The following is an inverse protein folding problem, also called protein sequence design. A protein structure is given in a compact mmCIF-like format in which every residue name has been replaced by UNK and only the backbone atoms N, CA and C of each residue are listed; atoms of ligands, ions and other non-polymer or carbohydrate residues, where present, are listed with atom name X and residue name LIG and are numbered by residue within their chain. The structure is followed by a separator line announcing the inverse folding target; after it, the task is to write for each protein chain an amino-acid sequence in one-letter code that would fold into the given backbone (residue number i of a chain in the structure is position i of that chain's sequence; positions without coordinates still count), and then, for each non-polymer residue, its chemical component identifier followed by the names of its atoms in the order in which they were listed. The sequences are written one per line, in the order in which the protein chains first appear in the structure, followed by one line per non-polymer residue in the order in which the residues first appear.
data_IF_222398534618
#
_entry.id   IF_222398534618
#
_cell.length_a   1.000
_cell.length_b   1.000
_cell.length_c   1.000
_cell.angle_alpha   90.00
_cell.angle_beta   90.00
_cell.angle_gamma   90.00
#
_symmetry.space_group_name_H-M   'P 1'
#
loop_
_entity.id
_entity.type
_entity.pdbx_description
1 polymer ?
#
# COMPACT_ATOMS: atom_id res chain seq x y z
N UNK A 1 -17.19 56.12 62.28
CA UNK A 1 -15.91 56.59 61.46
C UNK A 1 -15.92 55.61 60.31
N UNK A 2 -16.30 56.14 59.37
CA UNK A 2 -16.42 55.41 58.09
C UNK A 2 -16.09 56.28 57.23
N UNK A 3 -15.23 56.05 55.43
CA UNK A 3 -14.92 56.01 54.90
C UNK A 3 -14.19 54.98 53.80
N UNK A 4 -15.35 54.60 52.74
CA UNK A 4 -15.70 55.07 51.64
C UNK A 4 -14.75 54.72 50.67
N UNK A 5 -14.91 53.53 49.74
CA UNK A 5 -14.04 53.52 48.56
C UNK A 5 -13.84 54.57 47.67
N UNK A 6 -13.20 54.86 46.61
CA UNK A 6 -12.79 54.92 45.52
C UNK A 6 -11.80 54.62 44.32
N UNK A 7 -12.32 53.48 43.52
CA UNK A 7 -11.08 53.18 42.66
C UNK A 7 -11.87 53.42 41.51
N UNK A 8 -11.25 54.37 40.86
CA UNK A 8 -11.19 54.52 39.59
C UNK A 8 -11.23 53.85 38.41
N UNK A 9 -12.29 53.42 37.54
CA UNK A 9 -12.34 52.45 36.37
C UNK A 9 -11.22 53.51 35.50
N UNK A 10 -10.22 53.60 35.21
CA UNK A 10 -9.95 54.31 33.60
C UNK A 10 -9.99 53.14 32.55
N UNK A 11 -11.10 53.56 31.79
CA UNK A 11 -10.59 52.36 30.51
C UNK A 11 -9.65 52.48 29.51
N UNK A 12 -9.37 51.40 29.28
CA UNK A 12 -8.30 51.41 28.35
C UNK A 12 -8.39 50.62 27.01
N UNK A 13 -8.76 51.16 26.32
CA UNK A 13 -9.41 51.00 25.08
C UNK A 13 -7.88 51.84 23.93
N UNK A 14 -7.21 50.50 23.51
CA UNK A 14 -6.18 50.99 22.82
C UNK A 14 -6.00 49.40 21.67
N UNK A 15 -7.03 49.13 20.69
CA UNK A 15 -6.66 48.73 19.77
C UNK A 15 -5.48 47.59 19.17
N UNK A 16 -5.87 46.49 19.51
CA UNK A 16 -5.57 45.45 18.99
C UNK A 16 -5.52 45.18 17.14
N UNK A 17 -4.46 46.00 16.28
CA UNK A 17 -4.72 45.67 15.19
C UNK A 17 -4.11 44.62 14.80
N UNK A 18 -5.71 43.70 14.16
CA UNK A 18 -5.69 42.59 13.73
C UNK A 18 -5.75 42.46 12.38
N UNK A 19 -3.76 42.77 11.97
CA UNK A 19 -3.95 42.07 10.31
C UNK A 19 -4.36 40.97 9.90
N UNK A 20 -5.21 41.52 9.19
CA UNK A 20 -6.11 40.33 8.23
C UNK A 20 -5.42 39.99 7.32
N UNK A 21 -4.32 39.04 7.32
CA UNK A 21 -3.65 38.33 6.29
C UNK A 21 -4.78 37.25 5.53
N UNK A 22 -5.54 37.53 4.73
CA UNK A 22 -6.16 37.09 4.18
C UNK A 22 -5.76 35.62 3.95
N UNK A 23 -5.50 34.52 4.42
CA UNK A 23 -5.37 33.42 3.67
C UNK A 23 -6.60 32.99 2.93
N UNK A 24 -5.57 32.99 1.54
CA UNK A 24 -6.60 32.89 0.45
C UNK A 24 -7.24 31.25 0.83
N UNK A 25 -8.08 30.80 1.23
CA UNK A 25 -9.15 29.72 1.56
C UNK A 25 -8.66 28.88 -0.05
N UNK A 26 -7.72 27.94 0.15
CA UNK A 26 -7.43 26.46 -0.54
C UNK A 26 -8.70 25.79 0.07
N UNK A 27 -9.86 26.41 0.20
CA UNK A 27 -11.32 25.79 0.14
C UNK A 27 -12.00 25.18 -1.34
N UNK A 28 -11.44 25.27 -2.24
CA UNK A 28 -12.34 24.64 -3.17
C UNK A 28 -11.82 23.58 -3.92
N UNK A 29 -10.34 22.91 -3.32
CA UNK A 29 -9.80 21.42 -3.58
C UNK A 29 -11.40 20.72 -2.57
N UNK A 30 -12.42 19.98 -3.86
CA UNK A 30 -13.15 19.52 -3.47
C UNK A 30 -12.22 17.77 -3.31
N UNK A 31 -12.00 17.90 -1.75
CA UNK A 31 -11.40 16.38 -1.28
C UNK A 31 -13.03 15.50 -1.50
N UNK A 32 -13.07 14.84 -2.51
CA UNK A 32 -13.86 13.56 -2.90
C UNK A 32 -13.47 12.34 -2.19
N UNK A 33 -12.94 12.45 -1.40
CA UNK A 33 -13.29 10.85 -0.70
C UNK A 33 -14.13 10.12 -1.07
N UNK A 34 -13.86 8.95 -2.06
CA UNK A 34 -14.83 8.62 -2.81
C UNK A 34 -15.91 7.78 -1.45
N UNK A 35 -15.24 8.00 -0.61
CA UNK A 35 -16.43 7.19 0.43
C UNK A 35 -17.83 7.83 0.41
N UNK A 36 -18.06 9.23 -0.36
CA UNK A 36 -19.36 9.69 -0.28
C UNK A 36 -19.84 9.49 -1.34
N UNK A 37 -19.62 9.57 -2.53
CA UNK A 37 -20.10 8.54 -4.02
C UNK A 37 -20.66 7.48 -3.41
N UNK A 38 -21.92 7.22 -2.97
CA UNK A 38 -22.53 5.68 -2.65
C UNK A 38 -23.40 5.23 -4.22
N UNK A 39 -22.84 5.25 -5.10
CA UNK A 39 -22.63 4.41 -6.49
C UNK A 39 -22.59 3.42 -6.26
N UNK A 40 -23.07 2.53 -5.39
CA UNK A 40 -23.14 0.83 -5.68
C UNK A 40 -23.11 0.62 -7.19
N UNK A 41 -22.45 -0.32 -7.97
CA UNK A 41 -22.30 -1.02 -8.99
C UNK A 41 -24.11 -1.09 -9.06
N UNK A 42 -24.82 -0.31 -9.96
CA UNK A 42 -26.36 -0.48 -10.70
C UNK A 42 -26.16 -1.83 -11.26
N UNK A 43 -27.71 -2.48 -11.17
CA UNK A 43 -27.26 -3.84 -12.32
C UNK A 43 -27.42 -3.16 -13.82
N UNK A 44 -27.28 -2.24 -14.26
CA UNK A 44 -26.09 -2.05 -15.34
C UNK A 44 -24.82 -2.41 -15.47
N UNK A 45 -24.86 -3.75 -15.13
CA UNK A 45 -23.28 -4.33 -15.31
C UNK A 45 -22.42 -3.85 -15.78
N UNK A 46 -21.57 -2.82 -16.44
CA UNK A 46 -20.91 -2.90 -17.55
C UNK A 46 -19.94 -1.66 -17.47
N UNK A 47 -19.86 -0.55 -16.32
CA UNK A 47 -19.12 0.51 -16.26
C UNK A 47 -18.32 0.53 -15.33
N UNK A 48 -18.36 0.27 -13.85
CA UNK A 48 -17.94 0.74 -12.74
C UNK A 48 -16.32 -0.50 -12.38
N UNK A 49 -17.18 -1.75 -11.92
CA UNK A 49 -16.26 -2.50 -11.65
C UNK A 49 -15.00 -3.30 -13.12
N UNK A 50 -15.64 -2.32 -14.24
CA UNK A 50 -14.31 -2.34 -15.47
C UNK A 50 -13.27 -1.82 -15.04
N UNK A 51 -13.08 -0.55 -14.51
CA UNK A 51 -12.13 0.95 -14.43
C UNK A 51 -10.93 -0.37 -13.69
N UNK A 52 -11.05 -0.73 -12.76
CA UNK A 52 -10.12 -1.72 -12.12
C UNK A 52 -9.23 -2.45 -13.31
N UNK A 53 -10.29 -3.24 -13.77
CA UNK A 53 -9.96 -4.32 -14.88
C UNK A 53 -9.02 -3.60 -15.85
N UNK A 54 -9.74 -2.32 -16.30
CA UNK A 54 -9.42 -2.08 -17.66
C UNK A 54 -7.70 -1.29 -17.01
N UNK A 55 -7.51 -0.46 -16.16
CA UNK A 55 -6.38 0.07 -15.65
C UNK A 55 -5.29 -1.11 -15.48
N UNK A 56 -5.68 -2.12 -15.40
CA UNK A 56 -4.67 -3.26 -15.29
C UNK A 56 -4.46 -4.13 -16.64
N UNK A 57 -5.42 -4.14 -17.76
CA UNK A 57 -5.28 -4.74 -18.85
C UNK A 57 -4.35 -3.98 -19.68
N UNK A 58 -4.83 -2.70 -19.39
CA UNK A 58 -4.10 -1.81 -20.16
C UNK A 58 -2.69 -0.67 -19.56
N UNK A 59 -2.54 -1.02 -18.60
CA UNK A 59 -1.53 -0.30 -18.24
C UNK A 59 -0.57 -1.32 -17.85
N UNK A 60 -0.62 -2.50 -17.94
CA UNK A 60 0.21 -3.90 -17.69
C UNK A 60 0.97 -3.40 -16.02
N UNK A 61 0.45 -2.71 -14.76
CA UNK A 61 1.17 -2.64 -14.27
C UNK A 61 1.73 -3.93 -12.53
N UNK A 62 2.93 -4.14 -12.68
CA UNK A 62 3.25 -4.54 -11.73
C UNK A 62 3.16 -4.16 -10.22
N UNK A 63 3.16 -2.65 -9.84
CA UNK A 63 3.35 -2.17 -8.96
C UNK A 63 2.37 -1.19 -9.10
N UNK A 64 1.52 -1.25 -8.13
CA UNK A 64 0.36 0.46 -8.54
C UNK A 64 0.29 0.67 -6.87
N UNK A 65 1.01 1.56 -6.49
CA UNK A 65 1.48 1.84 -4.61
C UNK A 65 1.43 3.11 -4.49
N UNK A 66 1.16 4.03 -3.17
CA UNK A 66 0.56 5.12 -3.12
C UNK A 66 2.30 5.96 -2.41
N UNK A 67 3.01 5.02 -1.76
CA UNK A 67 4.13 5.40 -1.87
C UNK A 67 5.36 4.16 -2.32
N UNK A 68 5.71 4.56 -3.19
CA UNK A 68 7.01 4.30 -3.49
C UNK A 68 8.17 4.09 -3.59
N UNK A 69 8.72 4.72 -2.37
CA UNK A 69 10.03 5.49 -2.06
C UNK A 69 11.18 4.07 -1.70
N UNK A 70 10.37 3.10 -0.83
CA UNK A 70 11.23 1.83 -0.63
C UNK A 70 11.42 1.02 -2.28
N UNK A 71 10.79 1.11 -3.05
CA UNK A 71 10.74 0.16 -3.94
C UNK A 71 11.74 0.75 -5.02
N UNK A 72 11.18 1.92 -5.07
CA UNK A 72 12.51 2.85 -5.87
C UNK A 72 13.86 2.46 -6.27
N UNK A 73 14.36 2.63 -5.00
CA UNK A 73 15.61 2.52 -4.72
C UNK A 73 16.32 0.79 -4.50
N UNK A 74 15.00 0.12 -4.23
CA UNK A 74 15.63 -1.43 -3.79
C UNK A 74 14.86 -2.50 -4.25
N UNK A 75 13.79 -2.45 -5.37
CA UNK A 75 13.58 -3.41 -6.18
C UNK A 75 14.01 -2.82 -7.64
N UNK A 76 14.12 -3.95 -8.38
CA UNK A 76 14.18 -4.29 -9.80
C UNK A 76 12.39 -4.49 -10.75
N UNK A 77 11.97 -3.65 -10.96
CA UNK A 77 10.51 -3.65 -11.41
C UNK A 77 10.57 -3.89 -13.30
N UNK A 78 10.37 -4.73 -13.76
CA UNK A 78 10.36 -4.80 -15.24
C UNK A 78 9.21 -4.88 -16.10
N UNK A 79 7.92 -4.02 -15.62
CA UNK A 79 6.80 -3.36 -15.47
C UNK A 79 6.39 -2.22 -15.90
N UNK A 80 5.41 -1.38 -15.69
CA UNK A 80 4.76 -0.23 -15.54
C UNK A 80 4.75 -0.15 -14.29
N UNK A 81 4.57 0.91 -13.46
CA UNK A 81 4.57 1.38 -12.04
C UNK A 81 3.79 2.47 -12.23
N UNK A 82 2.51 2.29 -11.10
CA UNK A 82 1.87 3.79 -11.35
C UNK A 82 1.52 4.38 -9.47
N UNK A 83 1.69 5.26 -9.00
CA UNK A 83 2.12 5.80 -7.59
C UNK A 83 1.55 7.21 -8.14
N UNK A 84 0.53 7.89 -7.05
CA UNK A 84 0.55 9.17 -6.22
C UNK A 84 1.14 9.96 -5.73
N UNK A 85 2.46 9.18 -5.75
CA UNK A 85 3.37 9.98 -4.47
C UNK A 85 2.80 10.00 -3.00
N UNK A 86 1.59 9.59 -2.64
CA UNK A 86 -0.03 10.08 -1.91
C UNK A 86 0.17 11.26 -1.80
N UNK A 87 0.19 11.69 -2.86
CA UNK A 87 -0.67 13.03 -3.09
C UNK A 87 -2.10 13.25 -2.28
N UNK A 88 -1.93 14.47 -1.89
CA UNK A 88 -3.54 14.91 -0.61
C UNK A 88 -2.80 14.67 0.69
N UNK A 89 -1.72 14.15 1.01
CA UNK A 89 -1.23 14.06 1.98
C UNK A 89 -0.17 14.33 2.09
N UNK A 90 0.03 15.47 2.85
CA UNK A 90 1.15 15.82 3.73
C UNK A 90 2.59 14.84 4.23
N UNK A 91 1.80 13.86 4.72
CA UNK A 91 2.95 12.36 4.87
C UNK A 91 3.38 12.09 4.51
N UNK A 92 3.50 11.60 2.67
CA UNK A 92 4.02 10.89 2.04
C UNK A 92 5.31 12.07 1.43
N UNK A 93 4.86 13.20 1.64
CA UNK A 93 5.95 14.34 1.76
C UNK A 93 6.80 14.97 2.95
N UNK A 94 6.85 14.04 3.39
CA UNK A 94 7.85 14.13 5.05
C UNK A 94 6.71 15.07 5.89
N UNK A 95 5.47 14.95 6.12
CA UNK A 95 4.51 15.94 6.43
C UNK A 95 4.28 17.60 6.83
N UNK A 96 4.37 17.65 8.00
CA UNK A 96 4.46 19.44 8.58
C UNK A 96 5.71 19.55 9.06
N UNK A 97 6.22 18.77 9.12
CA UNK A 97 7.73 18.62 9.54
C UNK A 97 8.69 17.97 8.07
N UNK A 98 8.15 18.69 7.01
CA UNK A 98 9.10 18.48 6.02
C UNK A 98 10.63 18.85 6.00
N UNK A 99 10.90 19.21 7.16
CA UNK A 99 12.39 19.64 7.63
C UNK A 99 13.24 18.45 6.62
N UNK A 100 14.37 18.81 5.75
CA UNK A 100 14.92 17.83 4.96
C UNK A 100 15.87 17.20 5.84
N UNK A 101 16.10 17.63 7.31
CA UNK A 101 16.96 17.11 8.48
C UNK A 101 16.02 16.22 9.00
N UNK A 102 16.26 14.77 8.79
CA UNK A 102 16.51 13.68 9.57
C UNK A 102 15.83 12.40 9.77
N UNK A 103 14.51 12.51 9.54
CA UNK A 103 14.07 11.36 10.31
C UNK A 103 12.67 10.56 9.49
N UNK A 104 12.13 11.05 8.34
CA UNK A 104 11.47 9.89 7.08
C UNK A 104 12.32 9.58 6.20
N UNK A 105 12.70 8.32 6.20
CA UNK A 105 13.39 7.13 5.25
C UNK A 105 12.39 6.95 4.36
N UNK A 106 11.23 7.22 4.65
CA UNK A 106 9.69 7.01 3.21
C UNK A 106 9.39 8.22 2.81
N UNK A 107 9.91 8.97 3.21
CA UNK A 107 9.74 10.24 2.36
C UNK A 107 9.61 10.19 0.47
N UNK A 108 8.83 10.25 0.03
CA UNK A 108 8.97 10.24 -1.78
C UNK A 108 9.73 11.38 -2.34
N UNK A 109 10.34 12.03 -1.56
CA UNK A 109 11.12 13.56 -1.51
C UNK A 109 12.70 13.56 -1.84
N UNK A 110 13.58 12.35 -1.24
CA UNK A 110 14.70 12.38 -1.17
C UNK A 110 14.85 11.22 -2.35
N UNK A 111 13.91 10.81 -3.15
CA UNK A 111 14.08 10.13 -4.16
C UNK A 111 13.46 10.29 -6.05
N UNK A 112 14.86 11.23 -5.98
CA UNK A 112 14.53 11.28 -7.51
C UNK A 112 14.80 10.25 -8.51
N UNK A 113 14.33 10.10 -9.74
CA UNK A 113 13.94 9.64 -10.89
C UNK A 113 15.63 9.35 -11.04
N UNK A 114 16.58 9.89 -10.19
CA UNK A 114 17.96 9.19 -10.42
C UNK A 114 17.78 7.89 -10.06
N UNK A 115 17.30 7.41 -8.65
CA UNK A 115 17.08 6.42 -7.61
C UNK A 115 16.29 5.37 -8.88
N UNK A 116 15.08 5.84 -9.75
CA UNK A 116 14.46 4.68 -10.00
C UNK A 116 15.26 3.85 -11.42
N UNK A 117 16.25 4.27 -11.80
CA UNK A 117 17.37 3.03 -12.42
C UNK A 117 16.34 1.75 -12.56
N UNK A 118 16.17 1.18 -11.79
CA UNK A 118 15.76 -0.29 -11.27
C UNK A 118 14.48 -0.55 -12.35
N UNK A 119 14.07 0.47 -13.03
CA UNK A 119 12.20 0.43 -13.61
C UNK A 119 12.36 0.48 -14.62
N UNK A 120 12.41 -0.98 -15.65
CA UNK A 120 11.94 -0.86 -16.85
C UNK A 120 10.94 -0.56 -17.45
N UNK A 121 10.19 -0.05 -17.20
CA UNK A 121 9.05 0.33 -17.60
C UNK A 121 8.62 1.86 -17.70
N UNK A 122 7.23 2.54 -17.94
CA UNK A 122 6.71 3.47 -17.38
C UNK A 122 6.05 3.88 -16.49
N UNK A 123 7.06 5.25 -15.25
CA UNK A 123 5.91 5.46 -14.48
C UNK A 123 4.73 6.17 -14.54
N UNK A 124 3.62 6.17 -13.73
CA UNK A 124 2.41 6.55 -14.58
C UNK A 124 1.87 7.43 -13.27
N UNK A 125 2.23 8.45 -13.08
CA UNK A 125 1.84 9.68 -12.00
C UNK A 125 0.50 10.53 -12.00
N UNK A 126 0.13 11.08 -11.06
CA UNK A 126 -1.21 12.37 -11.63
C UNK A 126 -0.67 13.24 -11.68
N UNK A 127 -1.60 13.93 -12.88
CA UNK A 127 -1.15 15.69 -13.50
C UNK A 127 -1.39 16.71 -12.41
N UNK A 128 -0.72 16.70 -11.27
CA UNK A 128 -0.73 17.57 -10.08
C UNK A 128 0.13 18.29 -10.20
N UNK A 129 0.46 19.15 -9.65
CA UNK A 129 1.37 20.29 -8.93
C UNK A 129 2.14 19.62 -7.45
N UNK A 130 3.29 19.53 -7.25
CA UNK A 130 3.85 19.18 -6.44
C UNK A 130 3.61 20.05 -4.87
N UNK A 131 3.31 19.80 -4.04
CA UNK A 131 2.65 20.66 -2.84
C UNK A 131 3.75 21.43 -2.40
N UNK A 132 3.26 22.99 -2.66
CA UNK A 132 4.01 23.92 -2.60
C UNK A 132 5.08 23.84 -1.10
N UNK A 133 5.13 23.22 0.05
CA UNK A 133 5.65 22.75 0.90
C UNK A 133 6.83 21.92 0.95
N UNK A 134 6.86 21.33 -0.32
CA UNK A 134 7.70 20.85 -0.60
C UNK A 134 8.67 21.22 -1.73
N UNK A 135 8.03 22.11 -2.26
CA UNK A 135 9.01 23.10 -3.39
C UNK A 135 9.69 24.20 -3.02
N UNK A 136 9.66 24.67 -1.80
CA UNK A 136 10.10 25.39 -0.24
C UNK A 136 11.20 24.90 0.00
N UNK A 137 10.89 23.41 0.33
CA UNK A 137 12.30 22.43 0.63
C UNK A 137 13.30 22.38 -0.30
N UNK A 138 13.11 22.48 -1.30
CA UNK A 138 14.32 22.04 -2.45
C UNK A 138 14.46 23.40 -3.30
N UNK A 139 16.07 23.99 -2.65
CA UNK A 139 16.75 25.53 -3.19
C UNK A 139 16.61 25.38 -4.86
N UNK A 140 16.41 24.89 -5.28
CA UNK A 140 16.38 24.55 -7.00
C UNK A 140 15.03 25.30 -7.02
N UNK A 141 13.59 24.54 -6.31
CA UNK A 141 12.09 25.17 -6.47
C UNK A 141 11.75 26.11 -6.70
N UNK A 142 12.33 27.13 -5.65
CA UNK A 142 12.03 27.81 -4.06
C UNK A 142 11.27 28.78 -5.42
N UNK A 143 11.83 29.31 -6.89
CA UNK A 143 11.41 29.92 -8.03
C UNK A 143 10.63 29.50 -8.82
N UNK A 144 10.27 28.47 -8.76
CA UNK A 144 9.05 27.53 -9.58
C UNK A 144 7.75 27.33 -8.42
N UNK A 145 6.62 28.14 -8.08
CA UNK A 145 5.50 27.69 -7.95
C UNK A 145 4.47 26.61 -8.03
N UNK A 146 4.70 26.33 -9.17
CA UNK A 146 3.76 25.38 -10.33
C UNK A 146 4.61 24.15 -10.85
N UNK A 147 5.43 23.64 -10.27
CA UNK A 147 5.83 22.30 -10.44
C UNK A 147 4.86 21.57 -10.68
N UNK A 148 5.11 20.63 -11.74
CA UNK A 148 4.21 19.61 -11.97
C UNK A 148 4.63 17.82 -11.31
N UNK A 149 4.47 17.28 -11.08
CA UNK A 149 4.89 15.95 -10.35
C UNK A 149 5.64 15.53 -11.39
N UNK A 150 5.14 15.46 -12.59
CA UNK A 150 6.24 14.77 -13.82
C UNK A 150 7.56 15.65 -14.14
N UNK A 151 7.20 17.02 -14.05
CA UNK A 151 7.85 17.54 -14.31
C UNK A 151 9.59 17.14 -12.53
N UNK A 152 8.87 17.65 -11.86
CA UNK A 152 9.48 17.68 -11.02
C UNK A 152 10.60 16.23 -11.18
N UNK A 153 9.65 14.74 -11.55
CA UNK A 153 10.82 13.34 -11.52
C UNK A 153 11.60 13.70 -12.39
N UNK A 154 11.27 14.27 -13.36
CA UNK A 154 12.28 14.40 -14.57
C UNK A 154 13.60 15.34 -14.63
N UNK A 155 12.92 16.24 -13.34
CA UNK A 155 14.49 17.37 -13.10
C UNK A 155 15.30 16.83 -11.96
N UNK A 156 16.66 17.09 -12.38
CA UNK A 156 17.67 17.00 -12.05
C UNK A 156 17.77 17.67 -10.63
N UNK A 157 18.10 16.97 -9.45
CA UNK A 157 18.39 18.05 -8.07
C UNK A 157 19.45 17.25 -7.91
N UNK A 158 20.40 18.29 -6.94
CA UNK A 158 21.33 17.50 -5.76
C UNK A 158 20.27 17.46 -4.35
N UNK A 159 19.97 16.52 -4.18
CA UNK A 159 19.77 16.49 -2.67
C UNK A 159 20.43 17.21 -1.41
N UNK A 160 20.43 17.77 -0.89
CA UNK A 160 21.26 18.71 -0.20
C UNK A 160 21.98 17.23 0.52
N UNK A 161 23.49 17.44 0.29
CA UNK A 161 24.02 16.99 0.85
C UNK A 161 24.94 17.30 2.35
N UNK A 162 23.88 16.92 3.73
CA UNK A 162 24.59 16.85 4.38
C UNK A 162 23.97 15.66 5.61
N UNK A 163 23.58 14.17 4.96
CA UNK A 163 23.24 13.86 6.51
C UNK A 163 23.97 13.05 7.34
N UNK A 164 24.23 14.38 8.46
CA UNK A 164 25.51 14.11 8.98
C UNK A 164 26.63 14.76 8.96
N UNK A 165 27.59 15.71 9.35
CA UNK A 165 28.98 15.90 9.01
C UNK A 165 30.33 14.36 9.28
N UNK A 166 29.57 13.54 9.07
CA UNK A 166 29.88 12.47 9.02
C UNK A 166 30.13 11.88 7.50
N UNK A 167 30.83 11.89 6.62
CA UNK A 167 31.00 11.25 5.43
C UNK A 167 31.35 10.10 5.76
N UNK A 168 29.69 9.32 5.09
CA UNK A 168 29.73 8.27 4.71
C UNK A 168 31.16 7.30 4.90
N UNK A 169 30.69 6.32 5.99
CA UNK A 169 32.32 5.77 5.94
C UNK A 169 32.71 4.85 4.96
N UNK A 170 33.23 4.78 4.20
CA UNK A 170 34.11 4.51 3.45
C UNK A 170 33.68 2.72 2.58
N UNK A 171 33.23 2.12 3.70
CA UNK A 171 32.60 0.84 3.99
C UNK A 171 31.25 0.22 4.45
N UNK A 172 30.26 1.42 4.20
CA UNK A 172 28.99 1.02 4.71
C UNK A 172 27.71 1.73 4.50
N UNK A 173 27.49 1.43 3.07
CA UNK A 173 26.05 1.77 2.08
C UNK A 173 26.92 3.13 1.37
N UNK A 174 27.43 2.58 0.16
CA UNK A 174 27.38 3.93 -1.05
C UNK A 174 26.22 3.68 -1.34
N UNK A 175 25.16 4.54 -0.84
CA UNK A 175 24.34 5.27 -1.17
C UNK A 175 24.57 6.95 -1.90
N UNK A 176 25.73 6.31 -2.85
CA UNK A 176 26.36 7.64 -3.74
C UNK A 176 25.21 7.73 -4.64
N UNK A 177 24.28 8.70 -4.54
CA UNK A 177 22.99 8.88 -5.25
C UNK A 177 23.89 9.42 -6.36
N UNK A 178 24.40 8.96 -7.46
CA UNK A 178 25.34 9.69 -8.72
C UNK A 178 24.71 8.28 -9.78
N UNK A 179 23.22 9.00 -9.79
CA UNK A 179 23.06 8.63 -11.04
C UNK A 179 22.67 9.44 -12.36
N UNK A 180 22.89 9.15 -13.59
CA UNK A 180 22.92 9.92 -14.23
C UNK A 180 21.34 9.81 -14.94
N UNK A 181 20.71 10.92 -14.97
CA UNK A 181 19.40 10.20 -15.52
C UNK A 181 19.41 9.81 -16.58
N UNK A 182 18.68 8.61 -17.04
CA UNK A 182 17.98 8.01 -18.40
C UNK A 182 17.56 9.45 -19.19
N UNK A 183 18.16 9.10 -20.51
CA UNK A 183 17.58 10.47 -21.28
C UNK A 183 16.46 10.49 -22.52
N UNK A 184 15.40 9.68 -21.71
CA UNK A 184 13.91 10.00 -22.18
C UNK A 184 12.98 10.03 -21.05
N UNK A 185 12.26 11.67 -21.65
CA UNK A 185 11.71 12.23 -20.81
C UNK A 185 10.20 11.45 -20.93
N UNK A 186 10.09 10.30 -22.10
CA UNK A 186 9.13 9.33 -22.13
C UNK A 186 8.91 8.49 -20.81
N UNK A 187 9.69 8.49 -20.11
CA UNK A 187 9.27 7.43 -18.92
C UNK A 187 8.34 7.40 -17.88
N UNK A 188 8.19 9.35 -17.74
CA UNK A 188 6.93 9.86 -16.87
C UNK A 188 6.02 10.07 -17.99
N UNK A 189 4.70 9.51 -17.41
CA UNK A 189 3.70 9.59 -18.10
C UNK A 189 2.51 9.90 -16.98
N UNK A 190 1.88 11.66 -16.98
CA UNK A 190 1.28 12.31 -16.30
C UNK A 190 -0.33 11.74 -16.89
N UNK A 191 -1.50 11.17 -15.57
CA UNK A 191 -2.78 11.27 -15.92
C UNK A 191 -3.59 12.14 -14.94
N UNK A 192 -4.61 12.51 -15.39
CA UNK A 192 -6.00 13.28 -14.78
C UNK A 192 -6.69 12.97 -13.78
N UNK A 193 -6.33 11.32 -13.79
CA UNK A 193 -6.55 10.59 -12.48
C UNK A 193 -5.97 9.57 -12.43
N UNK A 194 -6.10 9.99 -10.88
CA UNK A 194 -5.32 8.17 -10.22
C UNK A 194 -5.71 7.68 -9.26
N UNK A 195 -6.33 6.85 -9.06
CA UNK A 195 -6.90 6.37 -7.57
C UNK A 195 -5.69 4.93 -7.32
N UNK A 196 -5.39 4.94 -6.02
CA UNK A 196 -5.04 3.67 -5.29
C UNK A 196 -5.50 3.25 -3.99
N UNK A 197 -6.26 2.37 -4.34
CA UNK A 197 -6.75 2.11 -2.49
C UNK A 197 -7.34 0.38 -2.75
N UNK A 198 -7.35 0.19 -1.58
CA UNK A 198 -8.04 -0.97 -1.01
C UNK A 198 -9.31 -0.98 0.09
N UNK A 199 -9.84 -2.19 -0.13
CA UNK A 199 -11.32 -2.24 0.43
C UNK A 199 -11.09 -2.00 1.84
N UNK A 200 -12.39 -1.35 2.49
CA UNK A 200 -12.34 -1.66 3.82
C UNK A 200 -13.13 -2.47 4.27
N UNK A 201 -13.39 -2.80 5.37
CA UNK A 201 -13.71 -3.97 6.30
C UNK A 201 -15.13 -4.07 5.97
N UNK A 202 -16.08 -2.74 5.73
CA UNK A 202 -17.45 -2.58 5.56
C UNK A 202 -17.66 -2.74 4.34
N UNK A 203 -16.57 -2.93 3.51
CA UNK A 203 -17.07 -3.31 1.70
C UNK A 203 -16.56 -4.54 1.53
N UNK A 204 -15.89 -5.34 2.10
CA UNK A 204 -15.80 -6.65 2.34
C UNK A 204 -17.38 -7.92 3.05
N UNK A 205 -17.73 -6.93 4.05
CA UNK A 205 -18.63 -7.60 5.07
C UNK A 205 -19.96 -7.51 3.91
N UNK A 206 -19.99 -6.01 3.50
CA UNK A 206 -21.24 -6.02 2.23
C UNK A 206 -21.09 -6.86 0.91
N UNK A 207 -20.09 -7.84 0.93
CA UNK A 207 -20.29 -8.70 -0.29
C UNK A 207 -20.92 -10.02 0.46
N UNK A 208 -21.06 -10.45 1.82
CA UNK A 208 -21.67 -11.74 2.56
C UNK A 208 -22.13 -11.20 3.42
N UNK A 209 -23.53 -10.49 3.98
CA UNK A 209 -23.35 -9.93 5.01
C UNK A 209 -23.53 -10.83 6.12
N UNK A 210 -24.24 -12.01 5.79
CA UNK A 210 -25.11 -13.43 6.60
C UNK A 210 -23.18 -13.79 6.98
N UNK A 211 -22.71 -13.97 6.89
CA UNK A 211 -21.15 -14.44 7.50
C UNK A 211 -21.09 -13.64 9.13
N UNK A 212 -21.65 -11.98 9.13
CA UNK A 212 -21.67 -11.44 10.20
C UNK A 212 -22.94 -11.66 10.68
N UNK A 213 -23.69 -11.77 10.47
CA UNK A 213 -24.96 -12.08 11.07
C UNK A 213 -25.54 -13.00 12.71
N UNK A 214 -24.47 -13.94 12.71
CA UNK A 214 -24.73 -14.32 14.28
C UNK A 214 -22.72 -15.01 14.31
N UNK A 215 -22.39 -14.96 15.34
CA UNK A 215 -21.24 -15.35 16.39
C UNK A 215 -20.69 -16.86 15.59
N UNK A 216 -21.94 -18.27 15.29
CA UNK A 216 -21.53 -19.22 15.23
C UNK A 216 -21.66 -19.27 13.51
N UNK A 217 -21.66 -18.52 12.31
CA UNK A 217 -21.65 -18.01 11.22
C UNK A 217 -20.44 -18.31 10.95
N UNK A 218 -21.01 -19.36 9.71
CA UNK A 218 -19.39 -19.70 8.84
C UNK A 218 -18.81 -18.71 8.91
N UNK A 219 -16.62 -18.66 9.00
CA UNK A 219 -16.02 -18.20 8.38
C UNK A 219 -15.99 -17.78 6.98
N UNK A 220 -16.24 -18.48 5.98
CA UNK A 220 -16.21 -18.50 4.93
C UNK A 220 -17.48 -18.66 3.78
N UNK A 221 -17.35 -17.86 2.98
CA UNK A 221 -18.59 -17.95 1.71
C UNK A 221 -17.83 -18.01 0.45
N UNK A 222 -18.35 -18.96 -0.36
CA UNK A 222 -17.72 -19.24 -1.72
C UNK A 222 -19.17 -19.12 -2.88
N UNK A 223 -18.59 -18.18 -3.79
CA UNK A 223 -19.81 -17.81 -4.62
C UNK A 223 -18.98 -18.38 -6.31
N UNK A 224 -20.36 -18.93 -7.01
CA UNK A 224 -19.71 -19.63 -8.38
C UNK A 224 -19.49 -21.27 -8.19
N UNK A 225 -19.71 -21.85 -6.92
CA UNK A 225 -19.51 -23.02 -7.06
C UNK A 225 -20.33 -23.90 -5.57
N UNK A 226 -20.78 -24.71 -5.62
CA UNK A 226 -21.27 -25.01 -4.03
C UNK A 226 -20.19 -26.11 -3.69
N UNK A 227 -19.21 -26.50 -4.11
CA UNK A 227 -18.38 -27.26 -3.27
C UNK A 227 -18.01 -27.42 -1.84
N UNK A 228 -17.56 -27.55 -1.36
CA UNK A 228 -16.89 -26.89 0.04
C UNK A 228 -15.48 -26.28 -0.03
N UNK A 229 -15.28 -25.06 0.39
CA UNK A 229 -14.30 -24.76 0.55
C UNK A 229 -13.30 -25.53 1.43
N UNK A 230 -11.76 -25.98 1.12
CA UNK A 230 -10.76 -26.38 1.92
C UNK A 230 -9.76 -25.81 2.68
N UNK A 231 -10.68 -24.56 3.32
CA UNK A 231 -10.69 -24.16 4.72
C UNK A 231 -10.78 -24.65 5.52
N UNK A 232 -9.94 -24.41 6.99
CA UNK A 232 -9.98 -25.36 8.04
C UNK A 232 -10.05 -23.87 9.16
N UNK A 233 -11.04 -23.72 9.90
CA UNK A 233 -11.19 -22.98 11.13
C UNK A 233 -10.23 -23.03 12.12
N UNK A 234 -9.51 -22.70 12.47
CA UNK A 234 -8.26 -22.68 13.94
C UNK A 234 -8.61 -22.23 14.65
N UNK A 235 -8.60 -22.46 16.51
CA UNK A 235 -8.62 -21.50 17.53
C UNK A 235 -7.17 -21.30 18.34
N UNK A 236 -7.08 -20.54 19.10
CA UNK A 236 -6.01 -19.87 19.53
C UNK A 236 -6.31 -18.87 20.71
N UNK A 237 -6.15 -18.89 21.99
CA UNK A 237 -6.45 -17.94 23.24
C UNK A 237 -7.28 -17.29 22.65
N UNK A 238 -8.39 -18.14 22.57
CA UNK A 238 -10.34 -17.51 22.58
C UNK A 238 -10.27 -16.94 20.78
N UNK A 239 -9.41 -16.85 20.40
CA UNK A 239 -9.55 -15.83 18.90
C UNK A 239 -9.58 -17.12 17.62
N UNK A 240 -10.25 -17.20 17.06
CA UNK A 240 -10.28 -17.88 15.11
C UNK A 240 -9.94 -17.24 14.10
N UNK A 241 -8.93 -18.29 13.21
CA UNK A 241 -8.29 -17.69 12.36
C UNK A 241 -8.75 -18.60 10.99
N UNK A 242 -8.99 -18.46 10.13
CA UNK A 242 -9.36 -19.18 8.40
C UNK A 242 -7.59 -19.75 8.22
N UNK A 243 -7.54 -20.89 7.67
CA UNK A 243 -6.35 -21.78 6.84
C UNK A 243 -6.62 -22.54 6.26
N UNK A 244 -5.42 -22.74 5.22
CA UNK A 244 -5.86 -23.23 3.99
C UNK A 244 -5.79 -24.93 4.55
N UNK A 245 -6.07 -25.79 3.99
CA UNK A 245 -6.02 -27.17 4.54
C UNK A 245 -4.88 -27.68 3.55
N UNK A 246 -3.53 -28.12 4.38
CA UNK A 246 -2.26 -28.21 3.70
C UNK A 246 -2.28 -29.76 3.41
N UNK A 247 -2.79 -30.18 3.21
CA UNK A 247 -3.10 -31.62 3.23
C UNK A 247 -4.14 -32.00 1.84
N UNK A 248 -4.87 -30.84 1.56
CA UNK A 248 -5.86 -30.98 0.49
C UNK A 248 -5.46 -29.84 -0.21
N UNK A 249 -6.42 -29.72 -2.00
CA UNK A 249 -6.18 -28.45 -2.86
C UNK A 249 -7.24 -27.85 -2.73
N UNK A 250 -7.04 -26.53 -2.71
CA UNK A 250 -7.88 -25.42 -3.01
C UNK A 250 -9.02 -25.39 -3.99
N UNK A 251 -9.94 -26.18 -4.16
CA UNK A 251 -10.57 -25.71 -5.53
C UNK A 251 -11.25 -24.72 -5.68
N UNK A 252 -10.91 -23.68 -6.46
CA UNK A 252 -11.27 -22.74 -6.31
C UNK A 252 -11.06 -21.47 -8.29
N UNK A 253 -11.40 -22.77 -8.96
CA UNK A 253 -11.35 -22.23 -10.58
C UNK A 253 -12.56 -21.44 -10.39
N UNK A 254 -12.37 -20.32 -10.70
CA UNK A 254 -13.91 -19.18 -11.63
C UNK A 254 -14.35 -18.82 -9.83
N UNK A 255 -13.88 -19.16 -9.17
CA UNK A 255 -14.40 -18.36 -7.80
C UNK A 255 -13.96 -17.44 -7.08
N UNK A 256 -14.90 -16.95 -6.60
CA UNK A 256 -15.00 -15.95 -4.84
C UNK A 256 -15.16 -16.34 -4.02
N UNK A 257 -14.22 -16.75 -3.24
CA UNK A 257 -14.66 -16.71 -1.61
C UNK A 257 -14.15 -15.35 -0.64
N UNK A 258 -15.08 -15.31 0.17
CA UNK A 258 -15.12 -14.20 1.15
C UNK A 258 -14.96 -14.81 2.57
N UNK A 259 -13.95 -14.51 3.37
CA UNK A 259 -12.91 -14.80 4.22
C UNK A 259 -13.16 -13.52 5.65
N UNK A 260 -14.17 -14.24 7.02
CA UNK A 260 -14.57 -13.07 8.05
C UNK A 260 -13.27 -13.83 8.70
N UNK A 261 -12.28 -12.19 9.25
CA UNK A 261 -11.54 -12.00 9.85
C UNK A 261 -9.98 -12.67 9.10
N UNK A 262 -9.05 -12.98 9.92
CA UNK A 262 -7.92 -13.14 9.88
C UNK A 262 -7.64 -14.71 8.88
N UNK A 263 -6.78 -14.41 7.70
CA UNK A 263 -7.19 -15.76 6.66
C UNK A 263 -5.24 -16.55 6.52
N UNK A 264 -4.88 -16.92 7.10
CA UNK A 264 -3.14 -17.98 6.64
C UNK A 264 -3.36 -18.83 6.17
N UNK A 265 -2.39 -18.34 5.03
CA UNK A 265 -2.34 -19.31 3.76
C UNK A 265 -0.89 -19.96 4.05
N UNK A 266 -0.73 -21.59 4.19
CA UNK A 266 0.62 -22.15 4.42
C UNK A 266 1.24 -23.05 3.33
N UNK A 267 1.97 -22.67 2.23
CA UNK A 267 2.22 -24.26 1.35
C UNK A 267 1.25 -23.93 0.26
N UNK A 268 0.66 -23.03 0.01
CA UNK A 268 -0.81 -23.45 -0.68
C UNK A 268 -0.82 -24.12 -1.83
N UNK A 269 -1.70 -25.72 -1.78
CA UNK A 269 -1.94 -25.55 -3.26
C UNK A 269 -3.40 -25.54 -4.33
N UNK A 270 -3.67 -24.54 -5.14
CA UNK A 270 -4.84 -23.83 -5.71
C UNK A 270 -5.12 -24.38 -7.00
N UNK A 271 -6.06 -25.28 -7.07
CA UNK A 271 -6.72 -25.14 -8.77
C UNK A 271 -7.41 -23.65 -8.87
N UNK A 272 -7.01 -22.75 -9.84
CA UNK A 272 -7.47 -21.85 -9.53
C UNK A 272 -7.57 -21.37 -11.13
N UNK A 273 -7.89 -21.97 -12.53
CA UNK A 273 -8.09 -21.94 -13.44
C UNK A 273 -9.31 -20.76 -13.75
N UNK A 274 -9.35 -20.02 -14.65
CA UNK A 274 -10.10 -18.74 -15.02
C UNK A 274 -10.34 -17.97 -13.62
N UNK A 275 -9.51 -18.10 -12.89
CA UNK A 275 -8.93 -17.30 -11.48
C UNK A 275 -9.52 -17.63 -10.32
N UNK A 276 -8.80 -17.41 -8.85
CA UNK A 276 -9.36 -17.54 -7.71
C UNK A 276 -9.36 -16.55 -7.07
N UNK A 277 -10.52 -16.05 -6.56
CA UNK A 277 -10.23 -14.43 -5.82
C UNK A 277 -10.70 -14.90 -4.41
N UNK A 278 -9.58 -14.02 -3.90
CA UNK A 278 -9.93 -14.07 -1.87
C UNK A 278 -10.33 -12.63 -1.57
N UNK A 279 -11.42 -12.29 -0.75
CA UNK A 279 -11.64 -11.07 -0.22
C UNK A 279 -11.86 -11.33 1.32
N UNK A 280 -10.60 -10.77 2.26
CA UNK A 280 -10.64 -10.54 3.78
C UNK A 280 -10.88 -9.73 4.50
N UNK A 281 -11.43 -10.18 5.56
CA UNK A 281 -11.89 -8.83 6.03
C UNK A 281 -10.86 -8.31 7.13
N UNK A 282 -9.94 -9.25 7.28
CA UNK A 282 -8.87 -9.33 8.48
C UNK A 282 -7.54 -9.16 7.65
N UNK A 283 -6.56 -9.66 7.94
CA UNK A 283 -5.29 -9.72 7.18
C UNK A 283 -5.21 -10.75 6.51
N UNK A 284 -4.14 -11.04 6.13
CA UNK A 284 -3.75 -12.22 5.19
C UNK A 284 -2.60 -12.43 5.90
N UNK A 285 -1.87 -13.56 5.84
CA UNK A 285 -0.18 -13.86 6.32
C UNK A 285 -0.57 -15.10 5.08
N UNK A 286 0.61 -15.44 4.61
CA UNK A 286 1.44 -16.43 3.42
C UNK A 286 2.40 -16.83 4.09
N UNK A 287 2.70 -18.05 4.11
CA UNK A 287 4.03 -18.38 4.43
C UNK A 287 4.45 -19.53 3.01
N UNK A 288 5.33 -19.43 2.50
CA UNK A 288 5.80 -20.82 1.41
C UNK A 288 5.13 -20.20 0.13
N UNK A 289 5.72 -21.40 -0.88
CA UNK A 289 5.01 -21.04 -2.39
C UNK A 289 3.86 -21.32 -2.51
N UNK A 290 3.57 -20.98 -3.10
CA UNK A 290 1.82 -20.76 -3.82
C UNK A 290 1.66 -21.84 -5.19
N UNK A 291 1.37 -23.29 -5.47
CA UNK A 291 1.65 -24.39 -6.24
C UNK A 291 0.13 -24.41 -6.91
N UNK A 292 0.19 -23.76 -8.13
CA UNK A 292 -1.11 -24.61 -8.86
C UNK A 292 -1.44 -25.66 -9.49
N UNK A 293 -2.45 -26.53 -9.09
CA UNK A 293 -2.32 -27.50 -8.89
C UNK A 293 -2.97 -28.08 -10.57
N UNK A 294 -2.94 -27.58 -11.88
CA UNK A 294 -3.67 -27.39 -13.07
C UNK A 294 -2.37 -26.66 -13.85
N UNK A 295 -2.32 -26.88 -14.92
CA UNK A 295 -1.54 -26.14 -15.86
C UNK A 295 -2.14 -25.18 -16.92
N UNK A 296 -2.41 -24.28 -16.57
CA UNK A 296 -3.06 -22.96 -17.18
C UNK A 296 -2.87 -22.00 -17.86
N UNK A 297 -2.91 -21.45 -18.86
CA UNK A 297 -2.39 -20.11 -19.09
C UNK A 297 -3.04 -18.85 -18.69
N UNK A 298 -4.34 -19.07 -17.81
CA UNK A 298 -5.27 -18.62 -16.63
C UNK A 298 -5.26 -18.20 -15.58
N UNK A 299 -4.57 -19.37 -15.03
CA UNK A 299 -4.22 -19.71 -13.57
C UNK A 299 -4.22 -18.31 -13.04
N UNK A 300 -4.55 -18.01 -11.54
CA UNK A 300 -4.26 -16.55 -11.11
C UNK A 300 -5.16 -16.60 -9.88
N UNK A 301 -4.38 -16.20 -9.34
CA UNK A 301 -4.39 -16.35 -7.48
C UNK A 301 -4.90 -14.38 -7.11
N UNK A 302 -5.92 -14.25 -6.73
CA UNK A 302 -6.03 -12.70 -6.24
C UNK A 302 -6.66 -12.43 -5.43
N UNK A 303 -5.67 -11.48 -4.04
CA UNK A 303 -6.16 -11.67 -2.70
C UNK A 303 -6.11 -10.12 -2.23
N UNK A 304 -7.07 -10.02 -1.81
CA UNK A 304 -7.79 -9.06 -1.32
C UNK A 304 -7.72 -8.39 0.00
N UNK A 305 -7.15 -8.05 1.09
CA UNK A 305 -7.54 -7.75 2.23
C UNK A 305 -8.06 -6.16 2.78
N UNK A 306 -8.76 -6.38 3.75
CA UNK A 306 -9.40 -5.10 4.32
C UNK A 306 -8.22 -4.44 5.23
N UNK A 307 -7.43 -5.23 5.65
CA UNK A 307 -6.16 -4.54 6.81
C UNK A 307 -4.22 -4.84 6.42
N UNK A 308 -4.21 -6.26 6.04
CA UNK A 308 -2.78 -6.27 5.28
C UNK A 308 -2.65 -7.48 4.61
N UNK A 309 -1.63 -7.76 3.83
CA UNK A 309 -0.99 -8.68 3.45
C UNK A 309 0.38 -9.07 4.17
N UNK A 310 0.94 -10.27 4.51
CA UNK A 310 2.30 -10.12 5.07
C UNK A 310 2.61 -11.67 4.54
N UNK A 311 3.59 -11.52 4.16
CA UNK A 311 4.36 -12.55 3.69
C UNK A 311 5.86 -13.01 3.70
N UNK A 312 5.84 -14.21 4.42
CA UNK A 312 7.01 -14.58 5.18
C UNK A 312 7.42 -13.55 6.78
N UNK A 313 6.79 -12.99 6.74
CA UNK A 313 6.96 -12.33 8.19
C UNK A 313 6.50 -13.51 9.21
N UNK A 314 7.62 -13.36 10.14
CA UNK A 314 7.17 -13.83 11.83
C UNK A 314 6.98 -12.55 12.91
N UNK A 315 6.53 -13.17 13.76
CA UNK A 315 5.58 -12.24 15.12
C UNK A 315 6.72 -11.41 15.13
N UNK A 316 7.93 -11.50 15.71
CA UNK A 316 9.07 -10.97 16.63
C UNK A 316 9.26 -9.79 15.01
N UNK A 317 9.29 -10.35 13.85
CA UNK A 317 9.49 -9.08 12.67
C UNK A 317 8.09 -8.19 12.70
N UNK A 318 6.85 -9.18 12.71
CA UNK A 318 5.83 -8.17 12.29
C UNK A 318 5.98 -6.94 13.35
N UNK A 319 6.18 -7.15 14.62
CA UNK A 319 6.02 -6.06 16.02
C UNK A 319 7.16 -5.61 15.78
N UNK A 320 8.35 -5.90 15.33
CA UNK A 320 9.21 -4.47 14.82
C UNK A 320 9.60 -3.65 14.24
N UNK A 321 8.83 -4.09 12.86
CA UNK A 321 8.40 -3.48 11.37
C UNK A 321 7.16 -2.36 11.50
N UNK A 322 6.12 -3.15 12.32
CA UNK A 322 4.50 -2.41 12.13
C UNK A 322 4.42 -1.39 13.08
N UNK A 323 5.32 -1.85 14.69
CA UNK A 323 5.01 -1.29 15.72
C UNK A 323 6.10 -0.46 16.56
N UNK A 324 7.74 -0.60 15.86
CA UNK A 324 8.69 -0.13 16.66
C UNK A 324 8.87 1.25 15.88
N UNK A 325 9.18 2.17 16.48
CA UNK A 325 8.93 3.79 16.32
C UNK A 325 9.77 4.10 15.45
N UNK A 326 11.11 3.44 15.51
CA UNK A 326 11.90 3.65 14.24
C UNK A 326 11.51 3.77 12.77
N UNK A 327 10.72 2.38 12.66
CA UNK A 327 10.21 2.18 11.27
C UNK A 327 8.63 2.83 11.28
N UNK A 328 8.18 2.99 11.94
CA UNK A 328 6.54 3.60 11.57
C UNK A 328 6.77 4.87 11.64
N UNK A 329 7.71 5.69 12.13
CA UNK A 329 7.76 7.30 11.77
C UNK A 329 8.05 7.77 10.21
N UNK A 330 7.40 6.69 9.42
CA UNK A 330 7.03 7.22 7.78
C UNK A 330 6.03 6.33 7.08
N UNK A 331 5.59 5.44 7.84
CA UNK A 331 4.11 5.25 6.94
C UNK A 331 2.85 5.32 7.68
N UNK A 332 2.15 6.28 6.98
CA UNK A 332 0.69 6.59 7.12
C UNK A 332 0.14 6.97 6.51
N UNK A 333 -1.15 5.55 5.97
CA UNK A 333 -2.15 5.34 5.11
C UNK A 333 -3.28 6.54 4.86
N UNK A 334 -3.39 6.83 4.42
CA UNK A 334 -4.70 7.99 4.31
C UNK A 334 -5.80 7.15 3.72
N UNK A 335 -6.52 6.90 4.79
CA UNK A 335 -8.30 6.21 4.61
C UNK A 335 -9.00 6.68 6.23
N UNK A 336 -10.03 5.76 6.50
CA UNK A 336 -10.83 5.59 7.57
C UNK A 336 -9.81 5.12 8.97
N UNK A 337 -9.00 4.50 8.71
CA UNK A 337 -8.18 3.84 9.99
C UNK A 337 -6.41 4.24 9.57
N UNK A 338 -5.90 4.88 11.02
CA UNK A 338 -4.57 5.23 10.42
C UNK A 338 -3.78 3.70 10.46
N UNK A 339 -2.01 4.03 9.62
CA UNK A 339 -1.56 2.81 9.32
C UNK A 339 -0.84 2.16 10.48
N UNK A 340 -0.75 3.01 12.09
CA UNK A 340 -0.70 2.45 13.31
C UNK A 340 -1.72 1.69 13.56
N UNK A 341 -2.73 2.03 13.61
CA UNK A 341 -3.81 0.92 13.80
C UNK A 341 -4.12 0.02 12.79
N UNK A 342 -3.76 -0.03 11.77
CA UNK A 342 -3.93 -1.20 10.84
C UNK A 342 -2.58 -2.40 11.54
N UNK A 343 -1.37 -1.63 11.62
CA UNK A 343 -0.36 -2.00 12.02
C UNK A 343 -0.75 -3.26 13.46
N UNK A 344 -1.33 -2.30 14.62
CA UNK A 344 -1.65 -2.99 15.79
C UNK A 344 -2.57 -4.07 15.27
N UNK A 345 -3.47 -4.03 14.70
CA UNK A 345 -4.05 -4.94 14.10
C UNK A 345 -3.71 -6.04 13.82
N UNK A 346 -2.87 -6.06 12.73
CA UNK A 346 -2.03 -7.01 12.21
C UNK A 346 -1.42 -7.77 12.92
N UNK A 347 -0.72 -6.91 13.73
CA UNK A 347 -0.27 -7.38 14.85
C UNK A 347 -0.92 -8.53 16.03
N UNK A 348 -1.86 -7.58 16.52
CA UNK A 348 -2.99 -8.82 16.99
C UNK A 348 -3.47 -9.84 16.13
N UNK A 349 -3.55 -9.78 15.19
CA UNK A 349 -3.84 -11.23 14.40
C UNK A 349 -3.21 -11.98 13.87
N UNK A 350 -1.71 -11.82 13.80
CA UNK A 350 -0.53 -12.21 14.11
C UNK A 350 -0.56 -13.58 15.78
N UNK A 351 -0.61 -12.29 15.97
CA UNK A 351 -0.04 -13.31 17.90
C UNK A 351 -0.99 -14.88 18.18
N UNK A 352 -2.37 -14.82 17.13
CA UNK A 352 -3.65 -15.75 17.18
C UNK A 352 -2.85 -16.95 16.36
N UNK A 353 -2.19 -16.88 15.91
CA UNK A 353 -1.27 -17.82 14.48
C UNK A 353 -0.54 -18.58 15.17
N UNK A 354 -0.23 -19.14 15.71
CA UNK A 354 0.86 -19.75 16.42
C UNK A 354 2.14 -20.19 15.56
N UNK A 355 1.92 -20.56 14.56
CA UNK A 355 3.06 -21.26 13.38
C UNK A 355 4.06 -19.71 13.13
N UNK A 356 3.43 -18.18 13.04
CA UNK A 356 4.20 -17.19 13.16
C UNK A 356 5.36 -16.94 14.48
N UNK A 357 5.12 -17.39 15.56
CA UNK A 357 5.68 -17.52 16.72
C UNK A 357 6.72 -18.12 16.01
N UNK A 358 6.96 -19.52 15.67
CA UNK A 358 7.76 -20.70 15.16
C UNK A 358 8.90 -20.25 13.77
N UNK A 359 7.80 -19.41 13.22
CA UNK A 359 8.83 -18.51 12.02
C UNK A 359 9.71 -18.14 12.50
N UNK A 360 11.10 -18.74 12.19
CA UNK A 360 12.42 -17.96 12.08
C UNK A 360 12.36 -17.14 11.00
N UNK A 361 11.72 -16.10 11.32
CA UNK A 361 12.00 -14.70 10.73
C UNK A 361 12.95 -14.87 9.31
N UNK A 362 12.94 -15.04 7.79
CA UNK A 362 14.21 -15.08 7.04
C UNK A 362 15.37 -14.43 7.35
N UNK A 363 15.57 -13.85 8.62
CA UNK A 363 16.52 -13.10 9.17
C UNK A 363 16.44 -12.79 10.57
N UNK A 364 16.43 -14.16 11.26
CA UNK A 364 16.61 -14.01 13.42
C UNK A 364 17.96 -13.60 13.35
N UNK A 365 19.07 -14.48 12.59
CA UNK A 365 20.25 -14.39 12.46
C UNK A 365 20.82 -13.33 11.19
N UNK A 366 22.12 -12.59 11.26
CA UNK A 366 22.31 -12.57 10.23
C UNK A 366 22.76 -13.28 9.26
N UNK A 367 23.18 -14.86 9.83
CA UNK A 367 23.47 -16.08 9.12
C UNK A 367 22.04 -16.84 8.61
N UNK A 368 20.62 -16.31 9.15
CA UNK A 368 19.38 -17.30 8.26
C UNK A 368 19.42 -16.82 6.91
N UNK A 369 19.33 -17.81 6.04
CA UNK A 369 19.44 -17.40 4.75
C UNK A 369 17.86 -16.63 4.21
N UNK A 370 17.97 -15.98 3.74
CA UNK A 370 16.58 -15.16 3.24
C UNK A 370 15.58 -16.53 2.62
N UNK A 371 14.94 -16.35 2.23
CA UNK A 371 13.83 -17.50 1.71
C UNK A 371 13.54 -16.81 0.34
N UNK A 372 14.03 -17.39 -0.59
CA UNK A 372 13.92 -17.60 -2.33
C UNK A 372 12.34 -17.90 -2.86
N UNK A 373 11.08 -17.20 -2.83
CA UNK A 373 10.30 -17.64 -3.64
C UNK A 373 9.31 -16.97 -4.49
N UNK A 374 9.82 -17.47 -5.88
CA UNK A 374 8.80 -17.51 -6.67
C UNK A 374 7.30 -17.07 -6.65
N UNK A 375 6.85 -15.87 -6.97
CA UNK A 375 5.01 -15.95 -7.50
C UNK A 375 4.63 -15.40 -8.50
N UNK A 376 4.38 -16.16 -9.22
CA UNK A 376 2.97 -16.13 -10.68
C UNK A 376 1.56 -15.80 -10.62
N UNK A 377 1.26 -15.56 -11.31
CA UNK A 377 -0.16 -15.17 -11.81
C UNK A 377 -0.85 -14.44 -10.41
N UNK A 378 -0.05 -13.92 -9.52
CA UNK A 378 -0.48 -13.13 -8.31
C UNK A 378 -0.94 -11.55 -8.40
N UNK A 379 -2.05 -11.89 -7.82
CA UNK A 379 -2.72 -10.06 -7.82
C UNK A 379 -2.95 -9.16 -6.17
N UNK A 380 -2.26 -9.00 -5.18
CA UNK A 380 -2.27 -8.56 -4.29
C UNK A 380 -2.78 -6.87 -4.00
N UNK A 381 -4.09 -6.93 -3.50
CA UNK A 381 -4.62 -5.55 -3.09
C UNK A 381 -4.64 -5.31 -1.49
N UNK A 382 -3.96 -4.77 -0.84
CA UNK A 382 -4.27 -4.68 0.56
C UNK A 382 -3.78 -2.77 1.14
N UNK A 383 -4.29 -2.29 1.92
CA UNK A 383 -3.61 -0.98 2.49
C UNK A 383 -2.10 -1.49 2.70
N UNK A 384 -1.84 -2.52 3.37
CA UNK A 384 -0.07 -2.25 4.09
C UNK A 384 -0.01 -3.79 3.34
N UNK A 385 0.72 -3.77 2.35
CA UNK A 385 1.65 -5.28 1.59
C UNK A 385 2.84 -4.79 2.19
N UNK A 386 3.46 -6.50 3.18
CA UNK A 386 4.62 -6.44 3.34
C UNK A 386 5.14 -8.14 2.75
N UNK A 387 6.66 -7.83 2.56
CA UNK A 387 7.11 -8.91 2.17
C UNK A 387 8.35 -9.29 2.73
N UNK A 388 8.87 -10.89 3.59
CA UNK A 388 10.37 -10.95 3.48
C UNK A 388 11.41 -11.88 2.57
N UNK A 389 10.27 -12.78 1.91
CA UNK A 389 10.50 -13.10 0.77
C UNK A 389 11.23 -12.54 -0.41
N UNK A 390 12.34 -13.22 -1.18
CA UNK A 390 13.10 -12.66 -2.13
C UNK A 390 12.79 -13.50 -3.31
N UNK A 391 13.16 -13.30 -4.98
CA UNK A 391 12.44 -13.51 -5.64
C UNK A 391 11.76 -12.85 -6.70
N UNK A 392 11.42 -13.05 -7.65
CA UNK A 392 10.56 -13.36 -8.91
C UNK A 392 8.75 -12.93 -8.30
N UNK A 393 8.66 -11.61 -8.27
CA UNK A 393 6.70 -11.32 -8.33
C UNK A 393 6.66 -11.13 -9.44
N UNK A 394 6.26 -12.42 -9.99
CA UNK A 394 5.39 -11.79 -11.50
C UNK A 394 3.65 -11.75 -11.16
N UNK A 395 3.25 -11.00 -11.15
CA UNK A 395 1.62 -10.66 -11.01
C UNK A 395 1.51 -8.85 -11.29
N UNK A 396 0.87 -8.58 -10.09
CA UNK A 396 0.19 -6.92 -9.35
C UNK A 396 0.32 -7.02 -8.47
N UNK A 397 0.50 -5.55 -7.46
CA UNK A 397 0.71 -5.48 -6.22
C UNK A 397 -0.25 -4.13 -6.28
N UNK A 398 -1.32 -4.01 -5.68
CA UNK A 398 -2.18 -2.47 -5.49
C UNK A 398 -2.04 -2.30 -4.28
N UNK A 399 -1.23 -1.18 -3.80
CA UNK A 399 -1.39 -0.69 -1.96
C UNK A 399 -1.09 0.53 -1.69
N UNK A 400 -1.61 0.92 -0.31
CA UNK A 400 -1.40 2.52 -0.14
C UNK A 400 -0.05 2.74 -0.02
N UNK A 401 0.75 1.41 0.99
CA UNK A 401 2.06 0.89 1.72
C UNK A 401 2.38 0.00 1.18
N UNK A 402 3.59 -0.54 0.77
CA UNK A 402 4.31 -1.93 0.01
C UNK A 402 5.76 -1.33 0.79
N UNK A 403 6.13 -3.10 1.34
CA UNK A 403 7.63 -3.00 1.91
C UNK A 403 8.19 -4.35 1.55
N UNK A 404 8.52 -4.56 0.98
CA UNK A 404 9.45 -5.93 0.13
C UNK A 404 11.09 -5.90 0.49
N UNK A 405 11.21 -7.14 0.54
CA UNK A 405 13.09 -7.03 1.40
C UNK A 405 14.08 -6.81 -0.11
N UNK A 406 14.89 -5.75 0.59
CA UNK A 406 15.48 -4.90 0.12
C UNK A 406 16.45 -5.49 -0.90
N UNK A 407 16.76 -5.00 -2.06
CA UNK A 407 17.82 -5.04 -2.84
C UNK A 407 18.27 -6.38 -3.81
N UNK A 408 16.48 -7.41 -4.19
CA UNK A 408 16.82 -8.70 -4.24
C UNK A 408 15.28 -9.34 -4.60
N UNK A 409 14.46 -7.79 -4.87
CA UNK A 409 13.20 -8.18 -5.65
C UNK A 409 13.01 -7.94 -7.02
N UNK A 410 12.73 -8.85 -7.58
CA UNK A 410 11.98 -8.29 -9.11
C UNK A 410 10.43 -8.14 -9.44
N UNK A 411 10.22 -8.00 -10.49
CA UNK A 411 8.42 -7.60 -10.04
C UNK A 411 8.26 -7.54 -11.79
N UNK A 412 7.63 -8.46 -11.99
CA UNK A 412 7.22 -8.41 -13.77
C UNK A 412 5.64 -8.50 -13.81
N UNK A 413 5.17 -7.89 -14.75
CA UNK A 413 3.91 -7.96 -15.02
C UNK A 413 3.22 -9.34 -15.43
N UNK A 414 2.44 -10.01 -15.01
CA UNK A 414 2.00 -11.07 -15.60
C UNK A 414 0.85 -10.90 -16.62
N UNK A 415 1.16 -11.45 -17.47
CA UNK A 415 0.03 -11.86 -18.86
C UNK A 415 -1.17 -12.34 -18.75
N UNK A 416 -1.51 -12.86 -17.46
CA UNK A 416 -2.68 -13.58 -17.28
C UNK A 416 -3.52 -12.56 -17.07
N UNK A 417 -3.12 -11.14 -16.59
CA UNK A 417 -3.96 -10.15 -16.05
C UNK A 417 -4.70 -9.07 -17.16
N UNK A 418 -4.01 -9.62 -18.52
CA UNK A 418 -4.94 -8.91 -19.19
C UNK A 418 -6.01 -10.00 -19.91
N UNK A 419 -6.33 -10.92 -19.28
CA UNK A 419 -7.59 -11.60 -19.95
C UNK A 419 -8.71 -11.69 -18.23
N UNK A 420 -8.36 -11.48 -17.30
CA UNK A 420 -9.08 -12.04 -16.17
C UNK A 420 -9.72 -10.51 -15.42
N UNK A 421 -10.76 -11.06 -15.07
CA UNK A 421 -11.23 -9.45 -14.46
C UNK A 421 -10.51 -9.27 -12.61
N UNK A 422 -9.93 -8.37 -12.65
CA UNK A 422 -9.22 -7.85 -11.11
C UNK A 422 -11.04 -7.68 -10.17
N UNK A 423 -10.66 -8.82 -9.30
CA UNK A 423 -12.12 -8.45 -7.84
C UNK A 423 -13.18 -8.06 -8.16
N UNK A 424 -13.94 -9.06 -9.21
CA UNK A 424 -15.29 -8.17 -9.59
C UNK A 424 -16.49 -7.87 -8.91
N UNK A 425 -16.25 -8.58 -7.65
CA UNK A 425 -17.24 -8.44 -6.44
C UNK A 425 -16.98 -7.11 -5.95
N UNK A 426 -15.71 -6.25 -6.11
CA UNK A 426 -16.15 -5.31 -5.20
C UNK A 426 -16.70 -4.45 -5.74
N UNK A 427 -17.59 -2.87 -5.55
CA UNK A 427 -18.22 -2.25 -5.57
C UNK A 427 -17.34 -0.75 -5.69
N UNK A 428 -16.27 -1.00 -5.39
CA UNK A 428 -15.35 0.37 -5.39
C UNK A 428 -14.26 0.11 -6.58
N UNK A 429 -13.68 0.99 -7.69
CA UNK A 429 -12.57 0.46 -8.08
C UNK A 429 -11.30 0.74 -7.10
N UNK A 430 -10.29 -0.67 -7.15
CA UNK A 430 -9.29 -0.38 -6.34
C UNK A 430 -8.27 0.36 -7.25
N UNK A 431 -8.03 0.12 -8.48
CA UNK A 431 -7.15 0.78 -9.29
C UNK A 431 -8.22 1.86 -10.21
N UNK A 432 -7.82 3.22 -10.57
CA UNK A 432 -8.20 3.76 -11.48
C UNK A 432 -7.28 4.96 -12.39
N UNK A 433 -7.31 4.94 -13.58
CA UNK A 433 -6.58 5.62 -14.67
C UNK A 433 -6.86 6.08 -15.98
N UNK A 434 -6.76 7.53 -15.58
CA UNK A 434 -7.41 8.39 -16.90
C UNK A 434 -6.61 9.10 -17.40
#
# INVERSE_FOLDING_TARGET
MIRTIYIRIFGVFIIVGFVSMGFQNCSDMKFRSLAEQGNTCSDDLDHVCHESTLAIQKIQPAVAVRGISCLMCHAEIRANVITDFGYGSSWYWGGSNATVNGESWFNNYVNTWQSAHSIIGSVIVPDQNVPTSIQNSVSQFQSNPAMKIKEFMNTPYDAPGNWDGNTPEEGKVEMTFRVTPINNNDKVIAKSEIVIQAPSEEDIIALAPELWATLDASRVKRFGSNAPTQFVVRENSSATYTMNDETTELQCAKSNIIVKGTLYLRNLKVDAAGGCRLYVSGSVFIEGPIVYATTGTDQNLQITSANGIFMGIGLNNLERRLLKPIHVRGLQISGTRPYSERANQAYLEGTIINALDKLIDAKKDEDSPRLSIDYTGLLLNAPIIHSRYFGLFKGTVIAEAALFSLGQFHFEFDQVFTRVNAFPLLKKPILVVK
#
